data_IF_546592553583
#
_entry.id   IF_546592553583
#
_cell.length_a   1.000
_cell.length_b   1.000
_cell.length_c   1.000
_cell.angle_alpha   90.00
_cell.angle_beta   90.00
_cell.angle_gamma   90.00
#
_symmetry.space_group_name_H-M   'P 1'
#
loop_
_entity.id
_entity.type
_entity.pdbx_description
1 polymer ?
#
# COMPACT_ATOMS: atom_id res chain seq x y z
N UNK A 1 14.16 10.77 -6.92
CA UNK A 1 15.15 9.88 -6.21
C UNK A 1 15.69 9.85 -7.38
N UNK A 2 17.14 9.48 -7.19
CA UNK A 2 18.13 9.35 -7.97
C UNK A 2 19.09 8.03 -7.38
N UNK A 3 19.15 7.16 -8.36
CA UNK A 3 19.70 5.64 -8.28
C UNK A 3 21.43 6.04 -8.79
N UNK A 4 21.84 5.39 -8.10
CA UNK A 4 23.58 5.23 -8.53
C UNK A 4 23.80 4.72 -10.32
N UNK A 5 24.70 5.74 -10.33
CA UNK A 5 25.33 5.53 -12.11
C UNK A 5 25.59 3.57 -12.36
N UNK A 6 26.42 3.28 -11.89
CA UNK A 6 26.61 1.62 -11.86
C UNK A 6 25.01 0.58 -11.49
N UNK A 7 24.02 1.34 -10.63
CA UNK A 7 22.89 0.77 -11.00
C UNK A 7 22.17 0.78 -12.39
N UNK A 8 21.93 2.09 -12.95
CA UNK A 8 21.63 2.09 -14.42
C UNK A 8 22.16 1.53 -15.11
N UNK A 9 23.19 1.48 -15.14
CA UNK A 9 24.38 0.85 -16.32
C UNK A 9 23.99 -0.33 -16.23
N UNK A 10 23.56 -1.25 -15.06
CA UNK A 10 23.53 -2.73 -15.00
C UNK A 10 22.16 -3.29 -15.73
N UNK A 11 21.02 -2.67 -15.14
CA UNK A 11 19.82 -2.85 -15.48
C UNK A 11 19.76 -2.15 -17.11
N UNK A 12 20.71 -1.34 -17.51
CA UNK A 12 20.73 -0.80 -19.17
C UNK A 12 21.90 -2.08 -20.04
N UNK A 13 22.32 -3.12 -19.35
CA UNK A 13 23.01 -3.95 -19.58
C UNK A 13 22.04 -5.03 -20.00
N UNK A 14 20.99 -5.38 -19.04
CA UNK A 14 20.18 -6.38 -18.70
C UNK A 14 18.96 -6.13 -20.42
N UNK A 15 18.62 -4.85 -20.02
CA UNK A 15 17.33 -4.16 -21.38
C UNK A 15 18.30 -4.31 -22.29
N UNK A 16 19.45 -3.94 -22.65
CA UNK A 16 20.32 -4.39 -24.20
C UNK A 16 20.09 -5.59 -24.62
N UNK A 17 20.59 -6.59 -23.32
CA UNK A 17 20.46 -8.52 -23.52
C UNK A 17 22.11 -8.86 -24.65
N UNK A 18 23.05 -7.86 -24.39
CA UNK A 18 24.27 -8.12 -25.46
C UNK A 18 24.95 -9.27 -24.55
N UNK A 19 24.72 -10.05 -23.61
CA UNK A 19 25.44 -11.02 -23.15
C UNK A 19 24.41 -12.82 -23.72
N UNK A 20 24.74 -13.42 -24.54
CA UNK A 20 24.27 -14.31 -25.00
C UNK A 20 23.51 -15.68 -24.46
N UNK A 21 24.61 -15.30 -23.02
CA UNK A 21 24.52 -16.38 -22.02
C UNK A 21 23.33 -16.04 -21.01
N UNK A 22 23.11 -14.71 -20.95
CA UNK A 22 21.86 -13.80 -19.96
C UNK A 22 20.79 -14.41 -20.14
N UNK A 23 19.86 -13.40 -19.35
CA UNK A 23 18.50 -14.36 -19.05
C UNK A 23 17.44 -13.49 -19.55
N UNK A 24 17.90 -12.26 -20.12
CA UNK A 24 17.70 -10.91 -20.94
C UNK A 24 17.97 -10.87 -22.78
N UNK A 25 16.74 -10.90 -23.27
CA UNK A 25 16.96 -10.89 -24.71
C UNK A 25 17.71 -9.48 -25.21
N UNK A 26 18.43 -9.66 -26.77
CA UNK A 26 19.03 -8.86 -27.22
C UNK A 26 18.36 -8.06 -27.88
N UNK A 27 18.58 -6.82 -27.54
CA UNK A 27 17.13 -5.64 -27.89
C UNK A 27 18.32 -4.72 -29.03
N UNK A 28 17.99 -4.67 -30.19
CA UNK A 28 18.54 -3.69 -31.19
C UNK A 28 17.89 -2.08 -30.67
N UNK A 29 18.50 -1.22 -31.49
CA UNK A 29 18.34 0.39 -31.43
C UNK A 29 16.66 0.66 -31.34
N UNK A 30 16.25 0.08 -32.99
CA UNK A 30 15.05 -0.04 -33.19
C UNK A 30 13.95 -0.46 -32.10
N UNK A 31 14.47 -2.03 -31.83
CA UNK A 31 13.27 -2.52 -30.62
C UNK A 31 13.71 -1.78 -29.22
N UNK A 32 14.32 -0.75 -28.92
CA UNK A 32 14.96 -0.31 -27.55
C UNK A 32 13.81 0.61 -27.58
N UNK A 33 14.02 1.63 -28.89
CA UNK A 33 12.25 2.72 -28.70
C UNK A 33 11.33 1.68 -28.76
N UNK A 34 11.11 0.41 -29.70
CA UNK A 34 9.79 0.00 -29.27
C UNK A 34 9.46 -0.46 -27.45
N UNK A 35 10.75 -0.77 -27.41
CA UNK A 35 10.96 -1.32 -25.75
C UNK A 35 9.89 -0.15 -24.86
N UNK A 36 10.86 1.30 -25.06
CA UNK A 36 10.70 2.62 -24.56
C UNK A 36 8.99 2.77 -24.73
N UNK A 37 8.65 2.58 -25.53
CA UNK A 37 7.59 2.83 -26.42
C UNK A 37 6.18 2.37 -25.54
N UNK A 38 6.30 0.72 -25.25
CA UNK A 38 5.43 0.07 -25.22
C UNK A 38 5.25 -0.24 -23.41
N UNK A 39 6.63 0.29 -22.92
CA UNK A 39 6.57 1.01 -21.75
C UNK A 39 5.66 2.28 -21.06
N UNK A 40 5.20 3.10 -22.29
CA UNK A 40 4.31 4.22 -22.34
C UNK A 40 5.07 5.42 -22.16
N UNK A 41 6.43 5.58 -22.49
CA UNK A 41 7.14 6.71 -23.07
C UNK A 41 7.15 7.20 -24.47
N UNK A 42 7.93 8.28 -24.36
CA UNK A 42 8.02 8.77 -26.02
C UNK A 42 9.95 8.98 -26.21
N UNK A 43 10.41 8.10 -25.37
CA UNK A 43 12.11 7.84 -25.47
C UNK A 43 12.43 7.24 -26.62
N UNK A 44 13.01 7.93 -27.93
CA UNK A 44 13.61 7.00 -29.19
C UNK A 44 15.11 6.88 -29.15
N UNK A 45 15.37 5.76 -29.71
CA UNK A 45 17.12 5.52 -29.31
C UNK A 45 17.53 6.81 -30.99
N UNK A 46 18.55 6.93 -30.93
CA UNK A 46 19.54 8.10 -31.12
C UNK A 46 20.61 7.96 -32.02
N UNK A 47 20.90 5.99 -32.25
CA UNK A 47 21.91 5.74 -32.61
C UNK A 47 23.21 5.76 -32.32
N UNK A 48 23.33 6.04 -31.18
CA UNK A 48 24.15 6.00 -30.33
C UNK A 48 24.58 4.53 -29.65
N UNK A 49 25.69 4.76 -28.81
CA UNK A 49 25.92 3.46 -27.93
C UNK A 49 24.58 3.28 -27.13
N UNK A 50 23.83 1.92 -27.34
CA UNK A 50 22.98 1.34 -26.46
C UNK A 50 22.95 1.44 -25.45
N UNK A 51 24.31 0.36 -24.42
CA UNK A 51 23.87 0.43 -23.22
C UNK A 51 23.87 2.47 -22.48
N UNK A 52 24.95 3.21 -23.29
CA UNK A 52 24.36 4.19 -22.48
C UNK A 52 23.44 5.06 -22.85
N UNK A 53 23.02 5.02 -23.64
CA UNK A 53 21.50 5.64 -24.34
C UNK A 53 20.47 4.85 -23.19
N UNK A 54 20.54 3.69 -23.16
CA UNK A 54 19.42 3.16 -22.06
C UNK A 54 19.74 3.60 -20.62
N UNK A 55 21.28 3.73 -20.04
CA UNK A 55 21.20 4.50 -18.81
C UNK A 55 21.16 5.82 -18.81
N UNK A 56 21.31 6.52 -19.38
CA UNK A 56 20.76 7.81 -19.65
C UNK A 56 19.19 8.15 -19.66
N UNK A 57 18.37 7.41 -20.20
CA UNK A 57 17.07 6.78 -20.52
C UNK A 57 16.40 6.70 -19.19
N UNK A 58 16.68 5.77 -18.89
CA UNK A 58 16.51 5.40 -17.24
C UNK A 58 17.07 6.71 -15.79
N UNK A 59 18.06 7.17 -16.38
CA UNK A 59 17.85 7.96 -15.49
C UNK A 59 17.06 9.46 -15.88
N UNK A 60 16.61 9.54 -17.02
CA UNK A 60 15.61 11.03 -16.96
C UNK A 60 14.26 10.39 -16.73
N UNK A 61 13.83 8.69 -16.37
CA UNK A 61 13.01 8.55 -16.09
C UNK A 61 12.77 8.78 -14.59
N UNK A 62 13.76 8.50 -13.58
CA UNK A 62 13.28 8.79 -12.67
C UNK A 62 13.70 10.23 -11.93
N UNK A 63 13.71 11.08 -12.34
CA UNK A 63 13.68 12.37 -12.42
C UNK A 63 12.15 13.07 -12.82
N UNK A 64 11.36 11.67 -13.05
CA UNK A 64 9.93 12.13 -13.17
C UNK A 64 9.11 12.24 -12.04
N UNK A 65 7.79 12.76 -12.15
CA UNK A 65 7.10 12.79 -10.78
C UNK A 65 6.77 11.59 -10.11
N UNK A 66 6.92 11.41 -8.97
CA UNK A 66 6.90 9.58 -8.55
C UNK A 66 5.15 9.84 -7.04
N UNK A 67 4.49 9.06 -6.65
CA UNK A 67 3.46 9.72 -5.82
C UNK A 67 4.11 9.17 -4.86
N UNK A 68 4.89 8.54 -4.45
CA UNK A 68 5.43 8.48 -3.48
C UNK A 68 7.02 8.88 -3.40
N UNK A 69 8.00 10.02 -2.15
CA UNK A 69 9.08 10.29 -3.03
C UNK A 69 10.13 9.28 -2.77
N UNK A 70 9.96 7.69 -1.57
CA UNK A 70 10.71 7.32 -1.68
C UNK A 70 10.62 6.04 -2.91
N UNK A 71 9.82 6.28 -3.36
CA UNK A 71 9.28 5.10 -4.76
C UNK A 71 10.33 5.10 -5.86
N UNK A 72 10.08 4.29 -7.32
CA UNK A 72 10.10 5.02 -8.37
C UNK A 72 9.02 5.34 -9.14
N UNK A 73 9.15 6.36 -9.79
CA UNK A 73 7.88 6.62 -10.61
C UNK A 73 7.51 5.89 -11.46
N UNK A 74 6.08 5.81 -12.18
CA UNK A 74 5.75 4.94 -12.63
C UNK A 74 6.18 4.40 -13.50
N UNK A 75 6.60 5.33 -14.64
CA UNK A 75 7.43 5.16 -15.90
C UNK A 75 8.69 4.00 -15.73
N UNK A 76 9.28 4.19 -15.08
CA UNK A 76 11.11 3.51 -14.33
C UNK A 76 9.94 2.22 -14.05
N UNK A 77 8.61 2.09 -13.04
CA UNK A 77 7.85 0.82 -12.78
C UNK A 77 7.72 0.01 -13.88
N UNK A 78 7.14 0.43 -14.94
CA UNK A 78 6.71 0.40 -16.44
C UNK A 78 7.37 -0.56 -17.03
N UNK A 79 8.74 -0.01 -17.27
CA UNK A 79 9.87 -0.62 -17.67
C UNK A 79 10.58 -1.84 -16.91
N UNK A 80 10.72 -1.58 -15.83
CA UNK A 80 11.00 -3.39 -15.08
C UNK A 80 9.99 -3.68 -15.26
N UNK A 81 8.45 -3.77 -15.17
CA UNK A 81 7.47 -4.98 -15.15
C UNK A 81 8.09 -5.50 -16.43
N UNK A 82 7.72 -4.75 -17.91
CA UNK A 82 8.20 -5.00 -18.87
C UNK A 82 9.57 -5.78 -18.92
N UNK A 83 10.86 -5.73 -18.59
CA UNK A 83 11.67 -5.97 -18.68
C UNK A 83 11.42 -7.63 -18.32
N UNK A 84 10.92 -7.86 -17.32
CA UNK A 84 10.45 -8.97 -16.65
C UNK A 84 9.09 -10.20 -16.53
N UNK A 85 8.51 -9.52 -18.47
CA UNK A 85 7.51 -9.92 -18.88
C UNK A 85 8.11 -11.85 -19.34
N UNK A 86 7.04 -12.78 -18.02
CA UNK A 86 7.12 -14.06 -18.37
C UNK A 86 7.22 -14.76 -20.06
N UNK A 87 6.46 -13.91 -20.97
CA UNK A 87 6.84 -14.30 -22.41
C UNK A 87 7.85 -14.04 -22.74
N UNK A 88 8.45 -13.01 -22.16
CA UNK A 88 9.84 -13.04 -22.70
C UNK A 88 11.07 -13.93 -22.31
N UNK A 89 10.66 -14.83 -21.49
CA UNK A 89 11.70 -15.72 -21.17
C UNK A 89 12.61 -15.99 -21.92
N UNK A 90 13.98 -16.24 -21.95
CA UNK A 90 15.26 -15.96 -22.39
C UNK A 90 16.48 -17.03 -21.75
N UNK A 91 16.74 -17.80 -21.95
CA UNK A 91 17.83 -19.18 -21.27
C UNK A 91 17.22 -19.27 -19.98
N UNK A 92 16.02 -19.63 -19.96
CA UNK A 92 14.98 -19.48 -18.72
C UNK A 92 13.66 -20.00 -18.51
N UNK A 93 13.02 -21.09 -18.02
CA UNK A 93 11.57 -20.55 -18.18
C UNK A 93 10.72 -19.92 -16.92
N UNK A 94 9.20 -19.09 -17.34
CA UNK A 94 8.64 -18.34 -17.15
C UNK A 94 8.82 -19.43 -15.10
N UNK A 95 8.69 -18.60 -14.30
CA UNK A 95 8.35 -17.60 -14.12
C UNK A 95 9.97 -16.74 -14.38
N UNK A 96 10.76 -16.70 -14.86
CA UNK A 96 12.24 -15.67 -14.79
C UNK A 96 13.16 -15.40 -13.75
N UNK A 97 12.99 -16.75 -12.67
CA UNK A 97 13.38 -16.46 -11.50
C UNK A 97 15.10 -16.19 -11.68
N UNK A 98 15.60 -16.76 -12.97
CA UNK A 98 16.81 -16.24 -12.85
C UNK A 98 17.15 -15.02 -13.43
N UNK A 99 16.50 -13.90 -14.27
CA UNK A 99 16.94 -12.61 -14.56
C UNK A 99 16.21 -12.32 -13.30
N UNK A 100 15.22 -12.53 -12.67
CA UNK A 100 14.39 -11.90 -11.53
C UNK A 100 16.07 -11.42 -10.19
N UNK A 101 16.62 -12.65 -10.16
CA UNK A 101 17.82 -12.71 -9.47
C UNK A 101 19.04 -11.36 -9.79
N UNK A 102 19.62 -11.65 -11.40
CA UNK A 102 19.74 -10.69 -11.77
C UNK A 102 19.63 -9.16 -11.34
N UNK A 103 18.26 -8.89 -12.03
CA UNK A 103 17.78 -7.24 -11.30
C UNK A 103 17.93 -7.51 -10.09
N UNK A 104 17.67 -8.13 -8.85
CA UNK A 104 17.59 -8.12 -7.57
C UNK A 104 19.36 -7.39 -7.00
N UNK A 105 20.51 -8.33 -7.88
CA UNK A 105 21.28 -8.31 -7.71
C UNK A 105 22.05 -6.89 -8.29
N UNK A 106 20.99 -5.51 -9.18
CA UNK A 106 21.45 -4.89 -9.47
C UNK A 106 20.55 -3.64 -8.77
N UNK A 107 19.78 -4.05 -8.13
CA UNK A 107 18.40 -2.67 -7.59
C UNK A 107 18.53 -2.93 -6.01
N UNK A 108 18.75 -3.93 -5.22
CA UNK A 108 19.25 -4.13 -3.72
C UNK A 108 19.59 -2.77 -3.10
N UNK A 109 20.86 -2.31 -3.38
CA UNK A 109 21.83 -1.40 -3.24
C UNK A 109 21.07 -0.15 -3.13
N UNK A 110 19.60 -0.39 -3.65
CA UNK A 110 18.81 1.13 -4.10
C UNK A 110 17.93 1.08 -2.83
N UNK A 111 17.67 -0.13 -1.90
CA UNK A 111 17.02 -0.20 -1.04
C UNK A 111 15.38 -0.97 -2.18
N UNK A 112 15.77 -1.62 -2.94
CA UNK A 112 14.90 -2.33 -3.39
C UNK A 112 14.64 -3.62 -3.92
N UNK A 113 13.88 -4.26 -3.57
CA UNK A 113 13.52 -5.82 -4.00
C UNK A 113 12.44 -5.94 -4.78
N UNK A 114 12.67 -6.72 -6.65
CA UNK A 114 11.61 -7.03 -6.72
C UNK A 114 11.63 -8.70 -6.96
N UNK A 115 10.18 -8.62 -7.13
CA UNK A 115 9.34 -9.83 -7.05
C UNK A 115 7.89 -10.18 -7.50
N UNK A 116 7.76 -11.17 -7.93
CA UNK A 116 6.54 -11.55 -8.82
C UNK A 116 5.29 -11.97 -7.79
N UNK A 117 4.33 -11.25 -8.32
CA UNK A 117 2.91 -10.93 -7.32
C UNK A 117 1.82 -12.56 -8.28
N UNK A 118 1.06 -12.52 -7.42
CA UNK A 118 -0.07 -13.98 -7.62
C UNK A 118 -0.12 -13.49 -8.96
N UNK A 119 -0.21 -12.61 -9.59
CA UNK A 119 -0.89 -12.05 -11.29
C UNK A 119 0.38 -12.29 -12.14
N UNK A 120 1.14 -13.14 -11.88
CA UNK A 120 2.35 -13.16 -12.69
C UNK A 120 3.03 -11.90 -13.30
N UNK A 121 2.67 -10.74 -12.54
CA UNK A 121 3.69 -9.63 -12.82
C UNK A 121 4.63 -9.18 -11.95
N UNK A 122 5.99 -8.43 -12.45
CA UNK A 122 6.89 -8.09 -11.43
C UNK A 122 6.25 -6.70 -10.86
N UNK A 123 6.59 -6.60 -9.44
CA UNK A 123 6.33 -5.92 -9.11
C UNK A 123 8.11 -5.41 -8.09
N UNK A 124 7.90 -4.18 -7.70
CA UNK A 124 9.07 -3.90 -6.54
C UNK A 124 8.97 -3.44 -5.12
N UNK A 125 9.33 -3.73 -4.35
CA UNK A 125 9.06 -3.18 -2.95
C UNK A 125 10.52 -2.42 -2.33
N UNK A 126 10.04 -1.87 -1.73
CA UNK A 126 11.13 -0.85 -0.75
C UNK A 126 11.50 -1.88 0.69
N UNK A 127 12.56 -1.88 0.85
CA UNK A 127 13.04 -3.00 1.81
C UNK A 127 12.75 -2.38 3.12
N UNK A 128 13.44 -1.47 3.25
CA UNK A 128 13.17 -1.04 4.49
C UNK A 128 11.89 -0.47 5.59
N UNK A 129 10.51 0.18 4.15
CA UNK A 129 9.23 -0.14 4.42
C UNK A 129 7.95 -1.11 4.15
N UNK A 130 8.42 -2.51 3.48
CA UNK A 130 8.21 -3.19 3.21
C UNK A 130 6.73 -2.83 1.50
N UNK A 131 7.18 -1.06 1.29
CA UNK A 131 6.02 -0.28 0.45
C UNK A 131 5.83 -1.38 -0.70
N UNK A 132 4.93 -1.85 -1.37
CA UNK A 132 5.20 -2.49 -2.58
C UNK A 132 5.09 -0.83 -3.41
N UNK A 133 6.27 -0.77 -4.80
CA UNK A 133 5.74 0.41 -6.21
C UNK A 133 4.91 -0.51 -6.86
N UNK A 134 3.62 0.59 -6.66
CA UNK A 134 2.23 0.25 -7.80
C UNK A 134 2.52 1.43 -8.74
N UNK A 135 1.89 0.74 -9.40
CA UNK A 135 1.52 2.76 -10.60
C UNK A 135 0.68 2.94 -10.34
N UNK A 136 0.22 4.20 -10.15
CA UNK A 136 -1.09 5.06 -9.78
C UNK A 136 -2.00 4.51 -9.98
N UNK A 137 -2.31 3.65 -9.50
CA UNK A 137 -3.78 2.69 -9.97
C UNK A 137 -4.92 3.81 -9.45
N UNK A 138 -5.21 4.88 -10.10
CA UNK A 138 -6.34 5.97 -9.73
C UNK A 138 -7.61 4.56 -9.92
N UNK A 139 -8.22 4.58 -8.32
CA UNK A 139 -9.33 3.74 -8.15
C UNK A 139 -10.72 4.22 -9.29
N UNK A 140 -10.49 5.20 -10.06
CA UNK A 140 -11.63 5.61 -11.04
C UNK A 140 -11.62 5.41 -12.57
N UNK A 141 -10.35 4.10 -12.94
CA UNK A 141 -10.48 3.35 -14.24
C UNK A 141 -10.87 2.25 -13.93
N UNK A 142 -11.84 1.73 -15.72
CA UNK A 142 -12.13 -0.37 -15.29
C UNK A 142 -11.39 -0.78 -14.74
N UNK A 143 -11.40 -1.49 -13.60
CA UNK A 143 -10.60 -2.96 -13.17
C UNK A 143 -10.52 -3.83 -14.44
N UNK A 144 -9.64 -4.54 -14.14
CA UNK A 144 -9.06 -5.72 -15.01
C UNK A 144 -9.95 -6.67 -14.01
N UNK A 145 -10.11 -8.14 -14.70
CA UNK A 145 -10.64 -9.71 -14.42
C UNK A 145 -10.38 -9.54 -13.06
N UNK A 146 -8.92 -9.52 -13.12
CA UNK A 146 -8.04 -10.13 -11.79
C UNK A 146 -8.09 -8.88 -10.47
N UNK A 147 -8.09 -7.78 -10.96
CA UNK A 147 -8.76 -6.91 -10.14
C UNK A 147 -10.25 -7.19 -9.27
N UNK A 148 -10.74 -7.14 -10.40
CA UNK A 148 -12.44 -7.81 -10.09
C UNK A 148 -12.58 -8.64 -9.10
N UNK A 149 -11.65 -10.21 -9.50
CA UNK A 149 -11.89 -11.12 -8.76
C UNK A 149 -11.43 -10.69 -7.29
N UNK A 150 -10.25 -9.87 -7.13
CA UNK A 150 -9.86 -9.67 -6.05
C UNK A 150 -10.53 -8.45 -4.98
N UNK A 151 -11.71 -7.97 -5.84
CA UNK A 151 -12.45 -6.82 -5.63
C UNK A 151 -13.62 -7.90 -4.55
N UNK A 152 -14.05 -9.27 -5.32
CA UNK A 152 -15.12 -9.96 -4.69
C UNK A 152 -14.53 -11.17 -3.43
N UNK A 153 -13.36 -11.13 -3.87
CA UNK A 153 -12.74 -12.08 -2.77
C UNK A 153 -12.46 -10.99 -1.47
N UNK A 154 -12.36 -9.37 -1.78
CA UNK A 154 -12.25 -8.82 0.09
C UNK A 154 -13.43 -8.23 0.00
N UNK A 155 -14.56 -8.15 -0.97
CA UNK A 155 -16.06 -7.87 -0.10
C UNK A 155 -16.87 -8.95 0.46
N UNK A 156 -16.63 -10.25 0.29
CA UNK A 156 -16.79 -11.78 0.84
C UNK A 156 -16.16 -11.62 2.50
N UNK A 157 -14.76 -11.11 2.48
CA UNK A 157 -13.96 -11.01 3.18
C UNK A 157 -14.34 -10.02 4.63
N UNK A 158 -14.45 -8.76 3.88
CA UNK A 158 -15.25 -7.46 5.01
C UNK A 158 -16.54 -8.00 5.50
N UNK A 159 -17.49 -8.89 4.84
CA UNK A 159 -18.80 -9.43 5.45
C UNK A 159 -18.60 -10.18 6.45
N UNK A 160 -17.45 -10.98 6.85
CA UNK A 160 -17.09 -12.18 7.37
C UNK A 160 -16.75 -11.59 8.83
N UNK A 161 -15.21 -10.61 8.63
CA UNK A 161 -14.46 -10.41 9.24
C UNK A 161 -14.69 -9.82 10.73
N UNK A 162 -13.84 -9.80 11.66
CA UNK A 162 -13.99 -9.42 13.14
C UNK A 162 -13.85 -7.67 12.55
N UNK A 163 -13.58 -6.94 14.21
CA UNK A 163 -13.19 -5.55 14.07
C UNK A 163 -11.57 -5.53 13.92
N UNK A 164 -10.82 -6.76 14.84
CA UNK A 164 -9.76 -6.96 15.01
C UNK A 164 -8.73 -7.72 13.48
N UNK A 165 -9.80 -8.58 12.64
CA UNK A 165 -9.50 -8.59 11.86
C UNK A 165 -8.90 -8.00 10.41
N UNK A 166 -10.56 -6.73 10.46
CA UNK A 166 -10.45 -5.85 9.81
C UNK A 166 -9.09 -5.06 9.83
N UNK A 167 -9.18 -4.78 11.07
CA UNK A 167 -7.36 -3.87 11.59
C UNK A 167 -6.50 -4.77 10.70
N UNK A 168 -5.81 -5.82 11.14
CA UNK A 168 -4.94 -6.57 11.09
C UNK A 168 -4.56 -7.15 9.84
N UNK A 169 -5.08 -7.34 9.15
CA UNK A 169 -5.45 -8.19 7.65
C UNK A 169 -5.74 -7.08 6.70
N UNK A 170 -6.49 -5.83 6.92
CA UNK A 170 -6.47 -5.41 5.93
C UNK A 170 -6.41 -3.35 5.57
N UNK A 171 -6.49 -3.01 7.09
CA UNK A 171 -6.00 -1.67 7.14
C UNK A 171 -4.58 -1.67 7.55
N UNK A 172 -3.68 -2.18 8.11
CA UNK A 172 -2.75 -2.07 8.63
C UNK A 172 -1.58 -2.14 7.46
N UNK A 173 -1.61 -3.47 6.72
CA UNK A 173 -1.03 -3.66 5.41
C UNK A 173 -1.71 -2.33 4.40
N UNK A 174 -3.09 -1.95 4.15
CA UNK A 174 -3.15 -0.80 3.42
C UNK A 174 -2.29 0.12 3.96
N UNK A 175 -2.63 1.26 5.27
CA UNK A 175 -1.90 1.97 5.56
C UNK A 175 -0.37 2.16 5.51
N UNK A 176 -0.02 1.07 5.60
CA UNK A 176 1.84 0.57 5.09
C UNK A 176 2.17 1.34 3.71
N UNK A 177 1.21 0.16 2.81
CA UNK A 177 1.22 0.38 1.33
C UNK A 177 0.92 2.08 0.94
N UNK A 178 0.19 3.22 1.92
CA UNK A 178 0.19 4.36 1.24
C UNK A 178 0.99 4.99 2.03
N UNK A 179 2.33 4.46 2.83
CA UNK A 179 3.25 5.18 3.22
C UNK A 179 3.15 5.71 4.22
N UNK A 180 2.27 5.02 5.36
CA UNK A 180 2.02 5.98 6.93
C UNK A 180 3.13 4.68 7.45
N UNK A 181 3.85 5.59 8.81
CA UNK A 181 4.76 4.94 9.33
C UNK A 181 4.26 4.01 11.06
N UNK A 182 4.66 3.86 12.07
CA UNK A 182 5.02 3.26 12.74
C UNK A 182 3.08 2.97 13.38
N UNK A 183 2.36 1.66 12.43
CA UNK A 183 1.15 1.52 13.04
C UNK A 183 1.50 0.28 14.34
N UNK A 184 0.83 1.48 15.08
CA UNK A 184 1.05 0.06 16.55
C UNK A 184 -0.85 0.38 16.58
N UNK A 185 -1.13 -0.79 16.08
CA UNK A 185 -2.47 -1.51 17.34
C UNK A 185 -2.36 -1.40 18.92
N UNK A 186 -3.50 -0.94 19.32
CA UNK A 186 -3.79 -1.25 20.91
C UNK A 186 -3.66 -2.22 21.04
N UNK A 187 -3.37 -3.16 21.64
CA UNK A 187 -2.94 -4.88 22.10
C UNK A 187 -3.67 -4.94 23.35
N UNK A 188 -4.90 -5.21 23.29
CA UNK A 188 -5.46 -6.36 24.39
C UNK A 188 -4.91 -7.05 25.79
N UNK A 189 -4.05 -6.21 26.70
CA UNK A 189 -3.95 -6.12 27.79
C UNK A 189 -4.48 -5.45 28.66
N UNK A 190 -4.88 -4.02 28.39
CA UNK A 190 -5.01 -3.00 29.10
C UNK A 190 -6.12 -2.14 27.87
N UNK A 191 -7.46 -2.42 28.08
CA UNK A 191 -8.64 -1.63 27.40
C UNK A 191 -8.89 -0.06 28.04
N UNK A 192 -8.56 0.01 28.98
CA UNK A 192 -8.33 1.02 30.14
C UNK A 192 -7.41 2.01 29.63
N UNK A 193 -6.31 1.94 28.88
CA UNK A 193 -5.51 2.39 28.26
C UNK A 193 -5.80 3.22 26.61
N UNK A 194 -6.63 2.65 26.23
CA UNK A 194 -7.28 3.14 24.92
C UNK A 194 -7.86 4.22 25.03
N UNK A 195 -7.21 5.53 24.65
CA UNK A 195 -7.91 6.65 24.57
C UNK A 195 -8.55 6.73 23.37
N UNK A 196 -9.57 6.01 23.19
CA UNK A 196 -10.46 5.93 21.80
C UNK A 196 -9.46 5.92 20.58
N UNK A 197 -8.71 4.98 20.61
CA UNK A 197 -7.78 4.74 19.56
C UNK A 197 -7.63 3.34 19.23
N UNK A 198 -7.48 2.68 18.11
CA UNK A 198 -7.53 1.69 17.85
C UNK A 198 -6.45 1.09 17.31
N UNK A 199 -5.88 2.48 16.39
CA UNK A 199 -4.88 2.10 15.96
C UNK A 199 -4.16 4.24 15.79
N UNK A 200 -2.65 4.19 16.22
CA UNK A 200 -2.28 5.44 15.76
C UNK A 200 -0.85 5.23 14.45
N UNK A 201 -0.78 6.13 13.56
CA UNK A 201 0.26 6.13 12.59
C UNK A 201 0.78 7.53 12.28
N UNK A 202 2.18 7.84 11.16
CA UNK A 202 2.37 8.76 11.59
C UNK A 202 2.81 8.73 9.58
N UNK A 203 3.06 10.04 9.33
CA UNK A 203 3.53 10.49 7.96
C UNK A 203 4.35 11.30 7.64
N UNK A 204 5.33 11.34 7.07
CA UNK A 204 6.64 11.87 6.80
C UNK A 204 5.84 12.68 5.93
N UNK A 205 6.02 14.11 6.16
CA UNK A 205 5.88 14.62 4.11
C UNK A 205 7.54 14.67 3.76
N UNK A 206 7.33 15.46 2.67
CA UNK A 206 8.33 15.58 1.64
C UNK A 206 9.39 16.57 2.57
N UNK A 207 8.81 17.40 3.28
CA UNK A 207 9.43 18.44 4.07
C UNK A 207 10.24 18.17 5.20
N UNK A 208 10.12 16.53 5.67
CA UNK A 208 10.63 16.19 6.74
C UNK A 208 10.17 16.36 7.90
N UNK A 209 8.78 17.04 8.10
CA UNK A 209 7.49 17.16 8.91
C UNK A 209 6.99 16.27 9.22
N UNK A 210 6.57 15.59 10.53
CA UNK A 210 5.88 14.57 10.41
C UNK A 210 4.47 14.74 10.91
N UNK A 211 3.28 14.10 10.34
CA UNK A 211 1.88 14.48 10.76
C UNK A 211 1.09 13.44 11.32
N UNK A 212 0.95 13.04 12.46
CA UNK A 212 0.13 12.21 13.58
C UNK A 212 -1.25 12.16 13.07
N UNK A 213 -1.58 10.36 13.07
CA UNK A 213 -3.11 10.03 12.76
C UNK A 213 -3.15 9.46 13.99
N UNK A 214 -4.48 9.09 14.56
CA UNK A 214 -5.12 8.40 15.09
C UNK A 214 -6.46 7.99 14.41
N UNK A 215 -7.05 6.29 14.42
CA UNK A 215 -7.74 5.59 14.02
C UNK A 215 -8.50 5.15 14.93
N UNK A 216 -10.12 5.30 14.60
CA UNK A 216 -11.32 4.43 15.03
C UNK A 216 -11.99 3.73 14.00
N UNK A 217 -11.74 2.60 14.30
CA UNK A 217 -12.61 1.49 13.24
C UNK A 217 -13.83 0.78 13.97
N UNK A 218 -15.02 0.91 13.29
CA UNK A 218 -15.59 0.27 13.38
C UNK A 218 -16.34 -0.98 12.66
N UNK A 219 -16.87 -2.28 12.32
CA UNK A 219 -17.23 -3.13 11.43
C UNK A 219 -18.07 -2.26 10.68
N UNK A 220 -19.32 -1.68 11.45
CA UNK A 220 -20.34 -2.09 10.99
C UNK A 220 -20.79 -0.90 10.04
N UNK A 221 -21.97 -0.51 10.06
CA UNK A 221 -22.62 0.66 9.17
C UNK A 221 -22.76 1.84 10.28
N UNK A 222 -22.33 3.16 9.77
CA UNK A 222 -22.41 4.16 10.99
C UNK A 222 -23.49 5.54 10.34
N UNK A 223 -24.37 5.13 11.51
CA UNK A 223 -26.04 6.14 11.25
C UNK A 223 -26.09 6.68 12.12
N UNK A 224 -26.85 8.35 12.06
CA UNK A 224 -27.09 9.17 13.53
C UNK A 224 -28.14 8.41 14.06
N UNK A 225 -29.26 7.32 13.76
CA UNK A 225 -30.17 6.64 14.20
C UNK A 225 -29.76 6.92 15.91
N UNK A 226 -30.70 7.16 17.18
CA UNK A 226 -30.01 7.01 18.65
C UNK A 226 -30.27 5.47 18.79
N UNK A 227 -30.37 4.80 17.79
CA UNK A 227 -31.09 3.51 18.21
C UNK A 227 -30.22 2.26 17.68
N UNK A 228 -28.93 1.70 18.55
CA UNK A 228 -28.37 0.62 18.35
C UNK A 228 -29.00 -0.33 17.72
N UNK A 229 -29.13 -0.61 17.33
CA UNK A 229 -30.16 -1.95 16.34
C UNK A 229 -28.72 -2.81 16.14
N UNK A 230 -28.38 -4.13 16.72
CA UNK A 230 -27.20 -4.92 16.34
C UNK A 230 -25.73 -4.65 15.96
N UNK A 231 -25.46 -4.31 14.71
CA UNK A 231 -24.00 -4.06 14.62
C UNK A 231 -24.29 -2.36 14.28
N UNK A 232 -25.02 -1.95 14.04
CA UNK A 232 -24.82 -0.50 14.47
C UNK A 232 -24.07 0.33 14.99
N UNK A 233 -22.97 1.02 15.25
CA UNK A 233 -22.36 2.30 15.76
C UNK A 233 -22.74 3.33 16.06
N UNK A 234 -23.04 3.84 17.22
CA UNK A 234 -23.62 4.86 17.68
C UNK A 234 -22.30 6.02 17.26
N UNK A 235 -22.86 7.25 16.47
CA UNK A 235 -22.32 8.43 15.88
C UNK A 235 -21.31 9.15 17.37
N UNK A 236 -22.19 9.59 18.51
CA UNK A 236 -22.20 9.93 19.36
C UNK A 236 -20.65 9.27 20.17
N UNK A 237 -21.01 7.96 19.86
CA UNK A 237 -19.61 7.14 20.87
C UNK A 237 -18.78 7.58 20.25
N UNK A 238 -18.63 7.24 18.79
CA UNK A 238 -17.34 7.73 17.97
C UNK A 238 -17.64 9.16 17.86
N UNK A 239 -17.60 10.11 18.18
CA UNK A 239 -17.54 11.43 17.87
C UNK A 239 -16.72 11.73 20.02
N UNK A 240 -17.45 10.98 20.55
CA UNK A 240 -16.66 10.85 22.33
C UNK A 240 -15.01 10.42 21.97
N UNK A 241 -15.28 9.15 21.60
CA UNK A 241 -13.98 8.47 20.95
C UNK A 241 -12.59 9.50 20.10
N UNK A 242 -13.14 10.47 19.02
CA UNK A 242 -12.33 11.15 18.48
C UNK A 242 -11.90 12.52 19.52
N UNK A 243 -13.23 12.93 20.29
CA UNK A 243 -12.48 13.91 20.79
C UNK A 243 -10.89 13.53 22.19
N UNK A 244 -11.31 12.11 22.83
CA UNK A 244 -10.36 11.93 23.42
C UNK A 244 -9.23 11.54 22.57
N UNK A 245 -8.59 11.00 21.45
CA UNK A 245 -7.88 10.59 20.45
C UNK A 245 -7.32 12.13 20.13
N UNK A 246 -8.04 13.38 19.71
CA UNK A 246 -7.34 14.32 19.14
C UNK A 246 -6.70 14.99 20.59
N UNK A 247 -7.25 14.88 22.14
CA UNK A 247 -6.91 15.42 22.98
C UNK A 247 -5.39 14.89 23.93
N UNK A 248 -5.57 13.33 23.26
CA UNK A 248 -4.53 12.64 23.95
C UNK A 248 -2.78 12.63 23.52
N UNK A 249 -2.41 12.98 24.07
CA UNK A 249 -1.02 12.65 23.83
C UNK A 249 0.20 11.74 23.67
N UNK A 250 0.50 11.46 22.23
CA UNK A 250 1.36 9.85 21.49
C UNK A 250 2.88 10.20 22.31
N UNK A 251 3.25 8.89 22.59
CA UNK A 251 4.83 9.13 22.39
C UNK A 251 6.03 8.84 20.79
N UNK A 252 6.88 9.78 20.70
CA UNK A 252 7.15 9.19 19.48
C UNK A 252 8.65 8.88 20.03
N UNK A 253 8.88 7.44 20.10
CA UNK A 253 10.32 7.24 20.64
C UNK A 253 11.11 7.39 19.50
N UNK A 254 11.46 7.79 18.28
CA UNK A 254 12.36 8.60 17.02
C UNK A 254 12.55 9.70 17.61
N UNK A 255 11.57 10.56 17.92
CA UNK A 255 11.77 12.18 18.44
C UNK A 255 11.89 12.20 19.96
N UNK A 256 12.09 11.18 20.78
CA UNK A 256 11.67 10.93 22.28
C UNK A 256 11.33 12.03 22.74
N UNK A 257 9.77 12.67 22.05
CA UNK A 257 9.19 13.74 22.90
C UNK A 257 7.43 13.03 22.87
N UNK A 258 6.84 13.63 23.45
CA UNK A 258 5.25 13.77 23.89
C UNK A 258 4.34 14.82 22.32
N UNK A 259 3.49 13.95 21.69
CA UNK A 259 2.86 14.57 20.74
C UNK A 259 1.51 14.70 20.18
N UNK A 260 0.85 16.13 20.51
CA UNK A 260 -0.49 15.64 19.98
C UNK A 260 -0.93 14.76 18.31
N UNK A 261 -2.14 14.29 17.99
CA UNK A 261 -2.45 13.89 17.06
C UNK A 261 -3.06 14.93 16.34
N UNK A 262 -2.65 14.93 15.42
CA UNK A 262 -2.99 16.20 14.31
C UNK A 262 -4.02 15.92 13.44
N UNK A 263 -4.30 14.30 13.13
CA UNK A 263 -5.77 14.19 12.29
C UNK A 263 -6.28 12.92 12.73
N UNK A 264 -7.74 12.89 12.78
CA UNK A 264 -8.36 11.61 12.99
C UNK A 264 -9.30 11.30 12.21
N UNK A 265 -8.82 9.52 11.75
CA UNK A 265 -9.76 8.53 10.91
C UNK A 265 -11.12 7.84 11.54
N UNK A 266 -12.08 8.22 11.26
CA UNK A 266 -12.97 7.50 11.39
C UNK A 266 -13.36 6.28 10.21
N UNK A 267 -12.96 5.41 10.31
CA UNK A 267 -13.18 3.92 9.35
C UNK A 267 -14.38 2.94 9.68
N UNK A 268 -14.98 2.84 8.88
CA UNK A 268 -15.94 1.59 8.82
C UNK A 268 -16.12 0.73 7.75
N UNK A 269 -15.91 -0.77 8.26
CA UNK A 269 -16.39 -1.49 7.25
C UNK A 269 -17.90 -1.49 6.60
N UNK A 270 -18.65 -0.51 6.96
CA UNK A 270 -19.86 -0.47 6.43
C UNK A 270 -20.02 1.29 5.41
N UNK A 271 -21.14 0.83 5.24
CA UNK A 271 -21.37 2.78 4.89
C UNK A 271 -21.20 4.01 6.24
N UNK A 272 -20.41 5.23 5.82
CA UNK A 272 -20.85 6.07 6.95
C UNK A 272 -21.67 6.87 6.10
N UNK A 273 -23.20 6.98 6.53
CA UNK A 273 -23.84 7.69 6.09
C UNK A 273 -23.87 9.29 6.22
N UNK A 274 -24.53 10.25 4.98
CA UNK A 274 -24.09 11.50 4.69
C UNK A 274 -24.73 12.70 6.11
N UNK A 275 -25.59 12.03 6.57
CA UNK A 275 -26.36 12.25 8.24
C UNK A 275 -25.59 12.04 9.18
N UNK A 276 -24.79 11.11 9.65
CA UNK A 276 -23.64 10.26 10.03
C UNK A 276 -22.36 11.81 10.31
N UNK A 277 -21.90 12.26 8.67
CA UNK A 277 -20.75 12.86 8.48
C UNK A 277 -21.14 14.46 8.93
N UNK A 278 -22.26 14.42 8.48
CA UNK A 278 -22.60 15.92 8.95
C UNK A 278 -23.37 16.62 10.36
N UNK A 279 -23.70 14.97 11.47
CA UNK A 279 -23.89 15.68 12.75
C UNK A 279 -22.45 15.21 13.44
N UNK A 280 -21.75 14.42 13.08
CA UNK A 280 -20.09 14.69 13.72
C UNK A 280 -19.51 16.20 13.24
N UNK A 281 -19.97 16.95 12.06
CA UNK A 281 -19.51 18.14 11.47
C UNK A 281 -20.02 19.17 12.29
N UNK A 282 -21.49 19.03 12.48
CA UNK A 282 -21.69 20.03 12.63
C UNK A 282 -21.29 20.17 14.99
N UNK A 283 -21.17 19.00 15.19
CA UNK A 283 -21.18 18.81 16.45
C UNK A 283 -19.40 19.44 16.62
N UNK A 284 -18.97 19.51 16.18
CA UNK A 284 -17.05 19.59 16.31
C UNK A 284 -17.02 21.31 15.95
N UNK A 285 -16.35 22.20 16.33
CA UNK A 285 -15.86 23.46 16.06
C UNK A 285 -14.93 23.35 14.74
N UNK A 286 -15.10 24.31 14.46
CA UNK A 286 -14.80 24.73 12.62
C UNK A 286 -13.55 24.37 12.75
N UNK A 287 -12.45 24.12 13.42
CA UNK A 287 -11.03 23.90 13.57
C UNK A 287 -10.95 22.39 13.83
N UNK A 288 -11.84 21.92 14.82
CA UNK A 288 -11.77 20.39 14.43
C UNK A 288 -12.16 19.60 13.50
N UNK A 289 -13.23 20.58 13.01
CA UNK A 289 -13.66 19.39 11.70
C UNK A 289 -12.78 19.12 10.39
N UNK A 290 -11.55 20.48 10.02
CA UNK A 290 -10.76 19.68 9.24
C UNK A 290 -9.92 18.98 9.90
N UNK A 291 -9.83 18.40 10.71
CA UNK A 291 -9.02 17.76 11.67
C UNK A 291 -9.61 16.22 10.94
N UNK A 292 -10.78 15.85 10.91
CA UNK A 292 -11.45 14.35 10.75
C UNK A 292 -11.27 13.58 9.56
N UNK A 293 -10.97 12.71 8.88
CA UNK A 293 -11.16 12.15 7.95
C UNK A 293 -12.12 10.91 7.97
N UNK A 294 -12.53 10.63 7.20
CA UNK A 294 -13.40 9.71 6.62
C UNK A 294 -13.49 8.49 5.59
N UNK A 295 -13.43 7.09 6.32
CA UNK A 295 -13.09 6.34 5.11
C UNK A 295 -14.18 4.94 5.30
N UNK A 296 -15.12 5.09 4.34
CA UNK A 296 -15.88 4.12 4.66
C UNK A 296 -15.53 2.94 3.89
N UNK A 297 -16.59 1.39 3.78
CA UNK A 297 -16.18 0.10 2.86
C UNK A 297 -15.31 0.57 1.47
N UNK A 298 -16.34 1.06 1.00
CA UNK A 298 -15.97 1.74 -0.87
C UNK A 298 -14.79 2.42 -0.69
N UNK A 299 -14.29 3.23 -0.07
CA UNK A 299 -13.27 3.98 0.31
C UNK A 299 -12.34 2.73 0.41
N UNK A 300 -12.05 1.85 1.24
CA UNK A 300 -11.25 0.44 1.41
C UNK A 300 -11.25 -0.38 -0.07
N UNK A 301 -12.22 -0.52 0.02
CA UNK A 301 -12.33 -1.33 -1.22
C UNK A 301 -11.69 -0.64 -2.56
N UNK A 302 -12.06 -0.18 -2.92
CA UNK A 302 -10.97 0.80 -4.16
C UNK A 302 -9.82 0.92 -3.90
N UNK A 303 -9.16 1.77 -2.69
CA UNK A 303 -8.06 2.15 -2.27
C UNK A 303 -7.19 0.27 -2.50
N UNK A 304 -7.41 -0.19 -1.78
CA UNK A 304 -7.05 -1.94 -1.76
C UNK A 304 -6.96 -3.19 -2.64
N UNK A 305 -7.89 -2.81 -3.84
CA UNK A 305 -8.44 -3.32 -5.02
C UNK A 305 -6.76 -3.19 -6.02
N UNK A 306 -6.45 -1.64 -6.27
CA UNK A 306 -5.85 -1.10 -7.07
C UNK A 306 -4.13 -1.39 -6.08
N UNK A 307 -4.17 -1.63 -5.10
CA UNK A 307 -3.15 -1.78 -4.54
C UNK A 307 -2.16 -3.39 -5.11
N UNK A 308 -1.13 -3.90 -4.66
CA UNK A 308 -0.62 -5.06 -5.28
C UNK A 308 -0.91 -5.93 -3.79
N UNK A 309 -1.35 -5.80 -2.80
CA UNK A 309 -2.03 -6.52 -1.58
C UNK A 309 -2.47 -7.53 -1.67
N UNK A 310 -2.19 -8.77 -1.50
CA UNK A 310 -2.85 -10.22 -1.80
C UNK A 310 -4.53 -10.12 -1.39
N UNK A 311 -5.36 -10.61 -1.54
CA UNK A 311 -6.59 -10.55 -0.81
C UNK A 311 -6.23 -11.52 0.31
N UNK A 312 -7.00 -11.10 1.39
CA UNK A 312 -6.77 -11.35 2.84
C UNK A 312 -7.46 -13.10 2.75
N UNK A 313 -6.77 -14.09 3.25
CA UNK A 313 -7.49 -15.38 3.47
C UNK A 313 -8.74 -15.23 4.51
N UNK A 314 -9.66 -15.84 4.00
CA UNK A 314 -10.98 -16.24 4.85
C UNK A 314 -10.34 -16.64 6.56
N UNK A 315 -10.92 -15.65 7.46
CA UNK A 315 -10.81 -16.13 8.84
C UNK A 315 -10.71 -17.78 8.97
N UNK A 316 -10.03 -18.28 9.41
CA UNK A 316 -10.06 -19.60 9.94
C UNK A 316 -11.17 -19.61 11.62
N UNK A 317 -12.55 -20.05 11.46
CA UNK A 317 -13.33 -20.53 12.48
C UNK A 317 -12.16 -20.67 13.50
N UNK A 318 -12.47 -19.75 14.65
CA UNK A 318 -11.63 -20.31 15.82
C UNK A 318 -12.42 -21.20 16.23
N UNK A 319 -11.62 -22.50 16.74
CA UNK A 319 -11.70 -23.63 17.25
C UNK A 319 -12.06 -23.15 18.92
N UNK A 320 -13.48 -22.91 18.91
CA UNK A 320 -13.34 -22.52 20.84
C UNK A 320 -12.90 -23.94 21.65
N UNK A 321 -11.91 -24.58 22.13
CA UNK A 321 -11.70 -25.80 22.76
C UNK A 321 -12.96 -25.41 23.70
N UNK A 322 -14.27 -26.10 24.16
CA UNK A 322 -14.79 -26.08 24.99
C UNK A 322 -14.13 -26.66 26.15
N UNK A 323 -13.70 -26.72 26.98
CA UNK A 323 -13.08 -27.34 28.12
C UNK A 323 -14.36 -27.92 29.10
N UNK A 324 -14.50 -28.74 28.33
CA UNK A 324 -15.68 -29.44 29.32
C UNK A 324 -15.27 -31.22 29.81
N UNK A 325 -14.12 -31.31 29.98
CA UNK A 325 -13.62 -32.01 31.21
C UNK A 325 -13.35 -31.82 32.71
N UNK A 326 -13.91 -32.21 33.12
CA UNK A 326 -13.39 -32.47 34.84
C UNK A 326 -12.66 -32.70 35.08
N UNK A 327 -11.44 -31.97 35.55
CA UNK A 327 -10.22 -32.87 35.91
C UNK A 327 -10.58 -33.88 36.71
N UNK A 328 -9.71 -34.93 36.64
CA UNK A 328 -9.93 -36.37 37.21
C UNK A 328 -9.08 -35.78 38.27
N UNK A 329 -9.43 -35.97 39.79
CA UNK A 329 -8.84 -35.95 41.01
C UNK A 329 -8.01 -36.77 41.68
#
# INVERSE_FOLDING_TARGET
MKWKTKTLEQIAVMICGDNTESYFQYLSGPNLTRFFKDADTDLVHDGGTRRFWVANALEKLLDFPSTNAQMPPDAMLRVIRLLMDAEDAHNEKPPRLLALKALNGAIKREGFEAFYGDDDQCYVRHVGSGTVASESASPHRPLTAAETEKKNRLIEYLDQCSEDDLIEHVLLPLFRQLGFARITSAGHKDKALEYGKDIWMKFVLPTQHVLYFGIQVKKGKLDSSSVTKGSQANVAEIHNQVLMMLGHEIFDSELSRRVLVDHAFIVAGGEITKAARNWIGNKLDQSKRSQILFMDREDIVNLFVVSPLPAPQMPRASYDPVFDDPIPF
#
